data_IF_262210429823
#
_entry.id   IF_262210429823
#
_cell.length_a   1.000
_cell.length_b   1.000
_cell.length_c   1.000
_cell.angle_alpha   90.00
_cell.angle_beta   90.00
_cell.angle_gamma   90.00
#
_symmetry.space_group_name_H-M   'P 1'
#
loop_
_entity.id
_entity.type
_entity.pdbx_description
1 polymer ?
#
# COMPACT_ATOMS: atom_id res chain seq x y z
N UNK A 1 37.50 77.84 -12.18
CA UNK A 1 36.72 77.90 -10.85
C UNK A 1 36.02 76.33 -10.64
N UNK A 2 36.44 75.93 -9.73
CA UNK A 2 35.98 74.74 -9.15
C UNK A 2 34.86 74.81 -8.07
N UNK A 3 33.80 74.62 -8.42
CA UNK A 3 33.23 74.71 -7.35
C UNK A 3 32.91 73.37 -6.38
N UNK A 4 33.59 74.04 -5.13
CA UNK A 4 33.85 72.39 -3.88
C UNK A 4 32.25 71.70 -3.67
N UNK A 5 31.86 70.81 -4.27
CA UNK A 5 30.51 70.68 -3.54
C UNK A 5 30.84 69.96 -2.02
N UNK A 6 30.35 71.07 -0.63
CA UNK A 6 30.78 70.18 0.40
C UNK A 6 29.72 69.29 0.83
N UNK A 7 30.16 68.21 0.34
CA UNK A 7 29.11 66.81 1.47
C UNK A 7 29.22 66.65 2.68
N UNK A 8 28.10 67.45 3.29
CA UNK A 8 28.11 67.17 4.74
C UNK A 8 27.77 66.21 5.67
N UNK A 9 29.59 66.02 6.53
CA UNK A 9 29.32 64.45 6.98
C UNK A 9 28.82 63.57 7.32
N UNK A 10 27.40 63.79 7.82
CA UNK A 10 26.22 63.41 8.67
C UNK A 10 25.21 63.44 7.12
N UNK A 11 25.23 63.34 6.44
CA UNK A 11 24.36 62.99 5.56
C UNK A 11 25.02 61.72 4.55
N UNK A 12 25.98 61.42 4.90
CA UNK A 12 26.87 60.33 4.10
C UNK A 12 27.10 59.10 5.06
N UNK A 13 26.86 59.84 6.34
CA UNK A 13 27.04 58.26 7.42
C UNK A 13 25.43 57.93 7.83
N UNK A 14 23.77 58.77 7.42
CA UNK A 14 23.27 58.22 7.22
C UNK A 14 22.85 57.33 6.01
N UNK A 15 23.36 57.72 4.74
CA UNK A 15 22.92 56.98 3.37
C UNK A 15 23.91 55.28 3.72
N UNK A 16 25.33 55.38 4.44
CA UNK A 16 25.48 53.92 4.33
C UNK A 16 24.97 53.66 5.22
N UNK A 17 24.16 53.81 6.52
CA UNK A 17 24.13 53.10 7.54
C UNK A 17 22.61 52.86 7.18
N UNK A 18 21.94 53.30 6.19
CA UNK A 18 20.08 52.79 5.74
C UNK A 18 20.25 51.72 4.66
N UNK A 19 21.49 52.01 3.66
CA UNK A 19 22.06 50.86 2.78
C UNK A 19 22.60 49.63 3.64
N UNK A 20 23.13 49.57 4.40
CA UNK A 20 23.28 48.15 5.37
C UNK A 20 21.99 47.93 5.94
N UNK A 21 21.29 48.42 6.85
CA UNK A 21 20.23 47.77 7.28
C UNK A 21 19.30 47.33 6.01
N UNK A 22 19.24 47.81 5.17
CA UNK A 22 18.26 47.40 4.26
C UNK A 22 19.06 46.01 3.32
N UNK A 23 19.89 46.19 3.59
CA UNK A 23 21.03 45.21 2.64
C UNK A 23 20.85 43.53 3.71
N UNK A 24 20.89 44.16 4.74
CA UNK A 24 20.81 43.14 6.31
C UNK A 24 19.57 42.41 6.34
N UNK A 25 18.34 43.02 6.11
CA UNK A 25 17.11 42.75 6.64
C UNK A 25 16.71 41.66 4.78
N UNK A 26 17.01 42.21 4.01
CA UNK A 26 16.51 41.44 2.18
C UNK A 26 17.50 40.02 2.67
N UNK A 27 18.51 40.28 3.04
CA UNK A 27 19.17 38.55 3.44
C UNK A 27 18.91 37.81 4.52
N UNK A 28 18.18 38.35 5.57
CA UNK A 28 17.37 37.62 6.41
C UNK A 28 16.12 37.29 6.23
N UNK A 29 15.71 37.96 5.12
CA UNK A 29 14.02 37.40 5.11
C UNK A 29 14.70 36.33 3.43
N UNK A 30 15.54 36.59 2.79
CA UNK A 30 15.27 34.63 2.20
C UNK A 30 16.27 33.80 2.62
N UNK A 31 17.04 33.91 3.55
CA UNK A 31 17.09 32.97 4.98
C UNK A 31 16.29 32.23 5.34
N UNK A 32 15.21 32.96 5.80
CA UNK A 32 13.98 32.51 6.10
C UNK A 32 12.69 31.26 5.23
N UNK A 33 13.00 32.22 3.96
CA UNK A 33 12.27 31.88 2.83
C UNK A 33 13.16 30.26 2.82
N UNK A 34 14.30 30.26 2.21
CA UNK A 34 15.09 29.11 2.22
C UNK A 34 14.78 27.73 3.39
N UNK A 35 14.97 28.29 4.44
CA UNK A 35 14.56 27.45 5.40
C UNK A 35 12.60 27.02 5.69
N UNK A 36 12.30 27.51 5.47
CA UNK A 36 10.92 27.00 5.13
C UNK A 36 10.74 26.31 4.30
N UNK A 37 11.08 26.42 2.56
CA UNK A 37 10.96 25.75 1.13
C UNK A 37 11.99 24.35 2.48
N UNK A 38 12.78 24.51 2.57
CA UNK A 38 13.95 23.33 2.82
C UNK A 38 12.62 22.69 4.12
N UNK A 39 12.02 22.94 4.88
CA UNK A 39 11.21 22.18 5.33
C UNK A 39 9.92 21.81 5.16
N UNK A 40 9.45 22.41 3.74
CA UNK A 40 8.19 22.03 2.76
C UNK A 40 8.53 20.24 2.30
N UNK A 41 9.61 20.67 1.77
CA UNK A 41 10.44 19.53 1.25
C UNK A 41 10.93 18.48 2.01
N UNK A 42 11.46 18.44 2.98
CA UNK A 42 11.52 17.55 4.01
C UNK A 42 10.20 17.40 4.51
N UNK A 43 9.14 17.55 4.54
CA UNK A 43 8.26 17.11 5.26
C UNK A 43 7.53 16.29 4.33
N UNK A 44 7.67 16.64 2.90
CA UNK A 44 7.04 16.28 1.47
C UNK A 44 7.81 14.63 0.89
N UNK A 45 9.31 14.60 1.55
CA UNK A 45 10.05 13.63 0.82
C UNK A 45 9.29 12.18 2.42
N UNK A 46 9.66 13.20 3.40
CA UNK A 46 9.15 12.07 4.64
C UNK A 46 7.45 11.12 4.21
N UNK A 47 6.64 11.86 3.78
CA UNK A 47 5.21 11.56 3.36
C UNK A 47 5.25 10.81 2.57
N UNK A 48 6.08 10.89 1.37
CA UNK A 48 6.70 10.17 0.24
C UNK A 48 7.26 8.57 0.90
N UNK A 49 8.15 8.80 1.70
CA UNK A 49 8.95 7.48 2.41
C UNK A 49 7.86 7.17 3.27
N UNK A 50 7.05 7.11 3.87
CA UNK A 50 5.88 6.88 4.56
C UNK A 50 4.94 6.18 3.69
N UNK A 51 4.39 6.87 2.64
CA UNK A 51 3.43 6.18 1.65
C UNK A 51 4.44 5.02 0.63
N UNK A 52 4.98 5.31 0.13
CA UNK A 52 6.61 3.87 -0.50
C UNK A 52 6.52 2.93 0.99
N UNK A 53 6.72 3.45 1.95
CA UNK A 53 6.59 2.02 2.66
C UNK A 53 5.77 1.53 3.05
N UNK A 54 3.83 2.35 3.03
CA UNK A 54 3.01 1.46 3.42
C UNK A 54 1.91 1.15 2.44
N UNK A 55 2.56 1.52 1.18
CA UNK A 55 1.91 0.82 -0.12
C UNK A 55 2.91 -0.37 -0.99
N UNK A 56 3.87 0.02 -0.39
CA UNK A 56 5.17 -1.09 -1.53
C UNK A 56 5.76 -2.03 -0.86
N UNK A 57 6.07 -1.90 0.43
CA UNK A 57 6.83 -2.31 1.64
C UNK A 57 5.88 -3.39 1.97
N UNK A 58 4.97 -4.32 1.78
CA UNK A 58 4.43 -4.98 2.37
C UNK A 58 4.25 -6.46 1.71
N UNK A 59 4.51 -6.49 0.10
CA UNK A 59 4.30 -7.41 -0.43
C UNK A 59 4.87 -9.18 0.51
N UNK A 60 6.05 -9.10 1.53
CA UNK A 60 5.86 -9.75 2.26
C UNK A 60 5.92 -9.26 3.82
N UNK A 61 4.97 -8.83 4.29
CA UNK A 61 4.83 -8.38 5.10
C UNK A 61 3.56 -9.38 6.19
N UNK A 62 3.79 -10.04 7.46
CA UNK A 62 2.48 -10.11 7.96
C UNK A 62 1.87 -10.25 8.21
N UNK A 63 0.27 -10.51 7.34
CA UNK A 63 -0.99 -9.97 7.42
C UNK A 63 -1.97 -10.20 8.32
N UNK A 64 -1.39 -11.09 9.05
CA UNK A 64 -2.49 -12.04 9.96
C UNK A 64 -1.73 -12.81 10.49
N UNK A 65 -2.18 -13.22 11.58
CA UNK A 65 -1.26 -14.21 12.20
C UNK A 65 -2.59 -15.26 13.24
N UNK A 66 -2.74 -16.62 13.13
CA UNK A 66 -3.62 -17.70 13.76
C UNK A 66 -3.13 -18.62 14.59
N UNK A 67 -3.22 -18.09 15.84
CA UNK A 67 -1.90 -18.56 16.80
C UNK A 67 -0.87 -18.51 16.55
N UNK A 68 0.62 -19.22 16.91
CA UNK A 68 1.46 -19.21 16.41
C UNK A 68 2.02 -18.71 14.86
N UNK A 69 1.22 -19.25 13.78
CA UNK A 69 1.25 -19.38 12.66
C UNK A 69 1.44 -17.73 12.38
N UNK A 70 1.99 -17.27 11.25
CA UNK A 70 2.13 -15.69 10.73
C UNK A 70 1.73 -15.77 8.94
N UNK A 71 1.01 -15.18 8.19
CA UNK A 71 0.65 -15.67 6.94
C UNK A 71 0.85 -13.89 6.26
N UNK A 72 2.20 -13.98 5.39
CA UNK A 72 2.44 -13.20 4.45
C UNK A 72 0.56 -12.43 3.49
N UNK A 73 1.15 -11.29 3.37
CA UNK A 73 0.08 -10.90 2.53
C UNK A 73 -0.54 -11.28 1.39
N UNK A 74 0.60 -11.53 0.47
CA UNK A 74 0.34 -12.36 -0.63
C UNK A 74 -0.83 -13.87 -0.41
N UNK A 75 -0.27 -14.56 0.99
CA UNK A 75 -1.31 -15.96 1.01
C UNK A 75 -2.33 -15.45 1.21
N UNK A 76 -2.64 -14.72 2.40
CA UNK A 76 -3.71 -13.58 2.81
C UNK A 76 -4.94 -13.45 1.05
N UNK A 77 -4.19 -12.46 0.46
CA UNK A 77 -4.52 -12.31 -0.77
C UNK A 77 -4.99 -13.52 -1.78
N UNK A 78 -3.72 -13.97 -1.80
CA UNK A 78 -4.06 -15.41 -2.73
C UNK A 78 -5.29 -16.41 -2.18
N UNK A 79 -5.72 -16.24 -0.84
CA UNK A 79 -7.15 -17.20 -0.79
C UNK A 79 -8.16 -16.34 -0.71
N UNK A 80 -8.14 -14.86 -0.30
CA UNK A 80 -9.13 -13.98 -0.28
C UNK A 80 -9.72 -14.44 -1.95
N UNK A 81 -9.06 -13.91 -2.96
CA UNK A 81 -9.29 -13.83 -4.34
C UNK A 81 -9.53 -15.24 -4.54
N UNK A 82 -9.01 -16.62 -4.22
CA UNK A 82 -10.06 -18.18 -4.23
C UNK A 82 -11.69 -17.53 -3.89
N UNK A 83 -11.57 -17.51 -2.73
CA UNK A 83 -12.97 -17.30 -1.94
C UNK A 83 -13.55 -17.07 -2.75
N UNK A 84 -13.51 -15.36 -3.36
CA UNK A 84 -13.69 -14.43 -3.99
C UNK A 84 -14.49 -14.48 -5.06
N UNK A 85 -13.94 -14.95 -5.94
CA UNK A 85 -14.10 -15.81 -7.18
C UNK A 85 -14.31 -16.75 -6.82
N UNK A 86 -14.76 -17.85 -6.07
CA UNK A 86 -15.46 -18.60 -5.88
C UNK A 86 -16.77 -18.68 -6.17
N UNK A 87 -17.19 -17.31 -5.43
CA UNK A 87 -18.81 -17.01 -4.74
C UNK A 87 -19.14 -16.09 -5.65
N UNK A 88 -18.05 -15.44 -6.07
CA UNK A 88 -18.79 -14.44 -7.67
C UNK A 88 -19.44 -15.39 -8.61
N UNK A 89 -18.24 -16.66 -8.98
CA UNK A 89 -18.43 -17.29 -10.21
C UNK A 89 -20.12 -18.07 -9.92
N UNK A 90 -20.06 -18.60 -8.63
CA UNK A 90 -21.49 -19.57 -8.29
C UNK A 90 -22.62 -18.25 -8.34
N UNK A 91 -22.18 -16.84 -8.41
CA UNK A 91 -23.74 -16.09 -8.21
C UNK A 91 -23.75 -15.61 -9.81
N UNK A 92 -23.15 -15.45 -10.35
CA UNK A 92 -23.30 -15.67 -11.55
C UNK A 92 -23.79 -16.68 -12.34
N UNK A 93 -23.65 -17.56 -11.98
CA UNK A 93 -24.20 -19.23 -12.21
C UNK A 93 -25.90 -19.29 -11.83
N UNK A 94 -25.87 -19.03 -10.65
CA UNK A 94 -27.33 -18.97 -9.96
C UNK A 94 -28.18 -17.67 -10.79
N UNK A 95 -27.93 -16.41 -11.33
CA UNK A 95 -28.55 -15.60 -11.51
C UNK A 95 -29.04 -16.05 -12.92
N UNK A 96 -28.07 -16.99 -13.63
CA UNK A 96 -28.29 -17.56 -15.07
C UNK A 96 -29.88 -18.61 -14.85
N UNK A 97 -29.59 -18.56 -13.89
CA UNK A 97 -30.87 -20.03 -13.39
C UNK A 97 -32.50 -19.15 -12.77
N UNK A 98 -32.28 -17.51 -12.92
CA UNK A 98 -32.96 -17.04 -11.83
C UNK A 98 -33.24 -16.67 -10.61
N UNK A 99 -31.92 -17.45 -10.22
CA UNK A 99 -31.73 -17.31 -8.52
C UNK A 99 -30.45 -16.21 -8.15
N UNK A 100 -31.19 -15.30 -7.29
CA UNK A 100 -30.60 -14.38 -6.92
C UNK A 100 -29.86 -14.81 -5.64
N UNK A 101 -28.36 -14.44 -5.53
CA UNK A 101 -27.76 -14.92 -3.82
C UNK A 101 -27.44 -13.51 -3.40
N UNK A 102 -28.35 -12.70 -3.49
CA UNK A 102 -28.24 -11.22 -2.64
C UNK A 102 -26.83 -10.66 -2.81
N UNK A 103 -25.78 -11.11 -3.95
CA UNK A 103 -24.55 -10.49 -4.16
C UNK A 103 -24.60 -9.78 -5.96
N UNK A 104 -24.34 -8.57 -6.10
CA UNK A 104 -24.24 -7.57 -7.20
C UNK A 104 -22.94 -7.58 -7.48
N UNK A 105 -22.33 -8.47 -8.82
CA UNK A 105 -21.56 -8.54 -9.43
C UNK A 105 -20.95 -7.64 -9.97
N UNK A 106 -21.79 -6.04 -10.19
CA UNK A 106 -21.13 -4.50 -10.62
C UNK A 106 -20.98 -4.06 -9.50
N UNK A 107 -20.64 -4.56 -8.09
CA UNK A 107 -20.29 -3.70 -7.51
C UNK A 107 -19.42 -4.03 -6.55
N UNK A 108 -18.32 -3.58 -5.73
CA UNK A 108 -17.21 -3.90 -5.27
C UNK A 108 -17.91 -4.67 -3.91
N UNK A 109 -17.15 -5.99 -3.36
CA UNK A 109 -17.71 -6.30 -2.50
C UNK A 109 -17.10 -5.63 -0.92
N UNK A 110 -16.55 -4.93 -1.03
CA UNK A 110 -16.88 -3.96 0.02
C UNK A 110 -18.03 -2.82 0.72
N UNK A 111 -18.77 -2.77 -0.82
CA UNK A 111 -19.70 -1.97 -0.91
C UNK A 111 -21.26 -2.70 -0.86
N UNK A 112 -20.99 -3.66 -0.42
CA UNK A 112 -21.88 -4.62 -0.48
C UNK A 112 -22.52 -5.21 1.22
N UNK A 113 -23.46 -4.94 1.82
CA UNK A 113 -23.65 -5.81 3.05
C UNK A 113 -24.19 -7.48 3.27
N UNK A 114 -23.22 -8.19 4.03
CA UNK A 114 -23.32 -9.43 3.48
C UNK A 114 -24.60 -9.76 5.08
N UNK A 115 -24.17 -9.09 6.13
CA UNK A 115 -25.10 -8.96 7.31
C UNK A 115 -25.13 -7.72 7.99
N UNK A 116 -26.43 -7.79 7.72
CA UNK A 116 -27.05 -6.07 8.58
C UNK A 116 -26.90 -6.01 9.69
N UNK A 117 -27.58 -7.40 10.40
CA UNK A 117 -27.37 -7.52 11.84
C UNK A 117 -26.02 -7.22 12.74
N UNK A 118 -24.60 -7.96 12.26
CA UNK A 118 -23.14 -7.51 12.33
C UNK A 118 -23.03 -6.28 11.83
N UNK A 119 -23.65 -5.87 10.86
CA UNK A 119 -22.43 -4.78 9.86
C UNK A 119 -21.64 -5.23 9.10
N UNK A 120 -21.22 -6.70 8.62
CA UNK A 120 -20.32 -7.09 7.90
C UNK A 120 -20.59 -6.83 6.36
N UNK A 121 -19.53 -7.08 5.51
CA UNK A 121 -19.64 -6.47 4.27
C UNK A 121 -19.30 -8.06 3.48
N UNK A 122 -19.50 -8.03 2.15
CA UNK A 122 -18.85 -9.24 1.37
C UNK A 122 -17.29 -9.29 1.97
N UNK A 123 -16.59 -8.22 1.72
CA UNK A 123 -15.11 -8.34 1.66
C UNK A 123 -15.25 -8.61 3.03
N UNK A 124 -15.69 -8.58 4.21
CA UNK A 124 -15.35 -8.98 5.80
C UNK A 124 -15.55 -10.69 5.93
N UNK A 125 -16.65 -10.69 4.93
CA UNK A 125 -17.08 -12.38 4.77
C UNK A 125 -16.17 -13.43 4.04
N UNK A 126 -15.29 -12.91 2.93
CA UNK A 126 -14.69 -13.12 2.16
C UNK A 126 -12.77 -13.07 2.81
N UNK A 127 -12.90 -12.28 3.74
CA UNK A 127 -11.68 -12.14 4.35
C UNK A 127 -11.68 -13.47 5.58
N UNK A 128 -12.42 -13.53 6.28
CA UNK A 128 -13.25 -14.74 7.48
C UNK A 128 -12.82 -15.51 6.81
N UNK A 129 -13.55 -16.28 5.24
CA UNK A 129 -13.74 -17.60 4.59
C UNK A 129 -11.91 -18.03 4.26
N UNK A 130 -11.29 -17.11 4.15
CA UNK A 130 -10.09 -16.86 3.84
C UNK A 130 -9.28 -17.19 4.47
N UNK A 131 -9.02 -16.77 5.33
CA UNK A 131 -8.43 -16.74 7.00
C UNK A 131 -8.85 -18.26 7.38
N UNK A 132 -9.79 -18.99 7.87
CA UNK A 132 -10.46 -20.24 8.25
C UNK A 132 -9.71 -21.42 6.89
N UNK A 133 -10.23 -20.79 5.59
CA UNK A 133 -8.99 -21.70 4.89
C UNK A 133 -7.94 -22.30 5.32
N UNK A 134 -7.13 -20.94 5.03
CA UNK A 134 -5.55 -20.64 5.56
C UNK A 134 -5.26 -21.48 6.72
N UNK A 135 -5.87 -20.93 7.55
CA UNK A 135 -5.56 -21.91 9.18
C UNK A 135 -5.73 -22.99 8.94
N UNK A 136 -6.63 -24.00 8.65
CA UNK A 136 -6.89 -25.25 8.09
C UNK A 136 -5.64 -26.11 7.35
N UNK A 137 -5.48 -25.54 6.20
CA UNK A 137 -4.44 -25.72 5.36
C UNK A 137 -3.19 -25.83 6.14
N UNK A 138 -2.71 -24.80 6.94
CA UNK A 138 -1.61 -24.78 8.20
C UNK A 138 -1.40 -25.64 8.92
N UNK A 139 -2.80 -26.05 9.56
CA UNK A 139 -2.76 -26.80 10.89
C UNK A 139 -2.52 -28.60 10.21
N UNK A 140 -3.14 -28.53 8.76
CA UNK A 140 -3.19 -29.94 7.78
C UNK A 140 -1.42 -30.03 7.82
N UNK A 141 -0.56 -29.01 7.03
CA UNK A 141 0.35 -29.13 7.07
C UNK A 141 1.79 -29.61 7.95
N UNK A 142 1.64 -28.73 9.31
CA UNK A 142 2.03 -29.28 10.59
C UNK A 142 1.55 -30.42 11.07
N UNK A 143 0.58 -30.72 11.00
CA UNK A 143 0.42 -32.30 11.57
C UNK A 143 0.72 -33.32 10.58
N UNK A 144 0.77 -33.40 9.10
CA UNK A 144 1.36 -34.18 7.81
C UNK A 144 3.24 -34.25 8.03
N UNK A 145 3.71 -32.66 8.89
CA UNK A 145 5.08 -32.89 8.71
C UNK A 145 5.34 -33.42 10.12
N UNK A 146 4.54 -33.67 10.90
CA UNK A 146 4.86 -34.10 12.69
C UNK A 146 5.03 -35.80 12.54
N UNK A 147 3.67 -36.26 11.49
CA UNK A 147 3.42 -37.56 11.22
C UNK A 147 4.85 -38.22 10.20
N UNK A 148 5.81 -37.22 9.63
CA UNK A 148 6.87 -37.33 8.69
C UNK A 148 6.22 -37.71 7.19
N UNK A 149 5.05 -37.50 7.04
CA UNK A 149 4.56 -37.07 5.61
C UNK A 149 5.24 -35.91 4.95
N UNK A 150 6.13 -36.72 3.40
CA UNK A 150 6.55 -35.45 2.57
C UNK A 150 5.65 -35.64 1.79
N UNK A 151 6.04 -34.87 0.47
CA UNK A 151 5.47 -34.67 -0.63
C UNK A 151 6.30 -35.75 -1.47
N UNK A 152 5.75 -37.14 -2.29
CA UNK A 152 6.05 -37.83 -3.57
C UNK A 152 6.65 -37.02 -4.93
N UNK A 153 8.07 -37.14 -5.37
CA UNK A 153 9.07 -36.74 -6.33
C UNK A 153 7.99 -36.48 -7.23
N UNK A 154 6.51 -37.55 -7.52
CA UNK A 154 5.49 -36.88 -8.12
C UNK A 154 4.62 -35.55 -8.40
N UNK A 155 4.58 -35.75 -7.01
CA UNK A 155 3.78 -34.18 -5.92
C UNK A 155 4.61 -32.85 -6.15
N UNK A 156 5.90 -33.32 -5.97
CA UNK A 156 6.67 -32.08 -5.99
C UNK A 156 6.69 -31.40 -7.49
N UNK A 157 6.79 -32.52 -8.59
CA UNK A 157 6.70 -32.36 -9.98
C UNK A 157 5.69 -31.61 -10.01
N UNK A 158 4.33 -32.14 -9.49
CA UNK A 158 3.15 -31.62 -10.20
C UNK A 158 3.15 -30.04 -9.57
N UNK A 159 3.51 -29.83 -8.41
CA UNK A 159 3.69 -28.17 -7.94
C UNK A 159 4.62 -27.21 -8.42
N UNK A 160 5.60 -27.85 -8.58
CA UNK A 160 6.59 -27.26 -9.78
C UNK A 160 5.86 -26.59 -11.07
N UNK A 161 4.94 -28.00 -11.70
CA UNK A 161 4.31 -27.26 -13.19
C UNK A 161 3.54 -26.77 -13.13
N UNK A 162 2.52 -26.73 -11.80
CA UNK A 162 1.29 -25.82 -11.85
C UNK A 162 1.99 -24.47 -11.45
N UNK A 163 3.10 -23.81 -10.54
CA UNK A 163 3.95 -23.28 -10.70
C UNK A 163 4.38 -22.46 -11.70
N UNK A 164 4.68 -23.13 -12.45
CA UNK A 164 5.91 -22.63 -14.08
C UNK A 164 4.33 -21.69 -15.14
N UNK A 165 3.24 -22.93 -14.92
CA UNK A 165 2.06 -22.81 -15.56
C UNK A 165 1.18 -21.50 -15.40
N UNK A 166 1.08 -21.07 -13.96
CA UNK A 166 0.65 -19.75 -13.43
C UNK A 166 1.85 -18.98 -13.75
N UNK A 167 2.97 -18.85 -13.75
CA UNK A 167 4.02 -18.16 -13.76
C UNK A 167 3.89 -17.35 -15.43
N UNK A 168 3.48 -18.51 -16.59
CA UNK A 168 3.76 -18.27 -18.17
C UNK A 168 2.15 -17.24 -18.05
N UNK A 169 0.94 -17.83 -17.11
CA UNK A 169 -0.11 -17.36 -17.27
C UNK A 169 0.23 -15.84 -16.76
N UNK A 170 0.69 -15.58 -15.94
CA UNK A 170 0.83 -14.05 -15.63
C UNK A 170 1.42 -13.28 -16.56
N UNK A 171 3.08 -13.29 -17.05
CA UNK A 171 3.20 -12.92 -17.74
C UNK A 171 2.77 -12.43 -19.52
N UNK A 172 2.04 -13.68 -19.89
CA UNK A 172 1.24 -13.32 -21.25
C UNK A 172 -0.12 -12.48 -20.60
N UNK A 173 -0.35 -12.43 -19.84
CA UNK A 173 -1.75 -11.77 -19.21
C UNK A 173 -1.47 -10.16 -19.01
N UNK A 174 -0.03 -10.01 -19.03
CA UNK A 174 0.57 -8.62 -18.64
C UNK A 174 0.47 -8.48 -16.83
N UNK A 175 -0.24 -9.45 -15.88
CA UNK A 175 -0.49 -8.89 -14.84
C UNK A 175 0.40 -9.21 -14.10
N UNK A 176 2.35 -9.42 -14.48
CA UNK A 176 3.58 -9.66 -14.02
C UNK A 176 4.54 -8.00 -14.36
N UNK A 177 3.86 -6.69 -15.04
CA UNK A 177 4.87 -5.86 -15.34
C UNK A 177 4.50 -4.80 -14.15
#
# INVERSE_FOLDING_TARGET
NLSSSNCDPIKCKEEETNIMYESNKNDSSKAKLYWTVGIIIAVAVAALLIWHTFFYGTENGTAATVGDQEFSTVEVTYYYNTVANNYINQAQQYKAYGIDMGYDTDKSPAEQTYNEEEGTTYADYFLDQALTQLQRTAILCEEASKEGYTLSADGEKAVQDNMTALYTYSVQSGAGS
#
